data_IF_898318704106
#
_entry.id   IF_898318704106
#
_cell.length_a   1.000
_cell.length_b   1.000
_cell.length_c   1.000
_cell.angle_alpha   90.00
_cell.angle_beta   90.00
_cell.angle_gamma   90.00
#
_symmetry.space_group_name_H-M   'P 1'
#
loop_
_entity.id
_entity.type
_entity.pdbx_description
1 polymer ?
#
# COMPACT_ATOMS: atom_id res chain seq x y z
N UNK A 1 0.37 -3.34 30.41
CA UNK A 1 1.58 -3.31 29.19
C UNK A 1 1.47 -2.56 28.05
N UNK A 2 2.36 -2.27 27.52
CA UNK A 2 2.43 -1.01 26.39
C UNK A 2 2.37 -1.32 25.05
N UNK A 3 1.16 -0.79 24.39
CA UNK A 3 1.30 -1.72 22.91
C UNK A 3 2.18 -1.93 21.79
N UNK A 4 2.00 -3.45 21.28
CA UNK A 4 3.60 -3.16 20.25
C UNK A 4 2.86 -2.01 19.64
N UNK A 5 4.47 -1.70 18.54
CA UNK A 5 4.11 -0.96 17.17
C UNK A 5 2.88 -1.33 16.22
N UNK A 6 3.10 -3.00 15.89
CA UNK A 6 2.08 -3.85 15.02
C UNK A 6 0.45 -3.62 15.82
N UNK A 7 0.57 -3.69 17.14
CA UNK A 7 -0.74 -3.66 17.72
C UNK A 7 -1.32 -2.46 17.42
N UNK A 8 -0.30 -1.04 17.67
CA UNK A 8 -0.96 0.33 17.65
C UNK A 8 -1.28 0.68 15.87
N UNK A 9 -0.41 -0.07 15.03
CA UNK A 9 -0.55 0.12 13.61
C UNK A 9 -2.09 -0.43 13.24
N UNK A 10 -2.09 -2.02 13.41
CA UNK A 10 -3.04 -2.68 13.19
C UNK A 10 -4.80 -2.32 13.94
N UNK A 11 -4.45 -1.64 15.03
CA UNK A 11 -5.99 -1.16 15.61
C UNK A 11 -6.25 -0.30 15.06
N UNK A 12 -5.91 1.03 14.58
CA UNK A 12 -5.76 2.38 13.55
C UNK A 12 -6.27 1.22 12.45
N UNK A 13 -6.09 0.53 12.15
CA UNK A 13 -6.57 0.48 10.23
C UNK A 13 -8.31 -0.41 10.86
N UNK A 14 -8.06 -1.80 11.82
CA UNK A 14 -9.43 -1.99 12.12
C UNK A 14 -10.50 -1.20 12.66
N UNK A 15 -10.41 0.04 13.18
CA UNK A 15 -10.71 0.80 13.67
C UNK A 15 -11.52 1.57 12.76
N UNK A 16 -11.01 2.12 11.51
CA UNK A 16 -11.44 2.74 10.38
C UNK A 16 -11.81 1.71 9.19
N UNK A 17 -11.64 0.39 9.62
CA UNK A 17 -12.78 -0.48 8.41
C UNK A 17 -13.76 -0.55 9.06
N UNK A 18 -13.73 -0.90 10.90
CA UNK A 18 -14.70 -0.60 11.59
C UNK A 18 -16.04 0.60 11.36
N UNK A 19 -15.89 2.05 11.26
CA UNK A 19 -16.05 2.58 10.73
C UNK A 19 -16.79 2.76 9.61
N UNK A 20 -16.56 1.66 8.48
CA UNK A 20 -16.99 1.73 7.23
C UNK A 20 -15.67 1.95 6.16
N UNK A 21 -14.91 2.74 6.93
CA UNK A 21 -13.92 3.44 6.34
C UNK A 21 -12.92 2.06 5.65
N UNK A 22 -12.60 1.99 4.45
CA UNK A 22 -10.98 1.01 3.95
C UNK A 22 -10.20 2.11 3.56
N UNK A 23 -9.05 2.04 4.55
CA UNK A 23 -8.07 3.02 4.36
C UNK A 23 -7.08 3.45 2.94
N UNK A 24 -6.73 2.10 2.41
CA UNK A 24 -6.66 1.90 1.14
C UNK A 24 -7.39 2.56 -0.20
N UNK A 25 -8.63 2.49 0.05
CA UNK A 25 -9.80 3.55 -0.83
C UNK A 25 -9.99 4.58 -0.61
N UNK A 26 -9.08 5.56 -0.77
CA UNK A 26 -9.25 7.24 -0.87
C UNK A 26 -10.24 7.69 -1.56
N UNK A 27 -11.31 8.60 -0.69
CA UNK A 27 -12.06 9.31 -1.76
C UNK A 27 -11.88 10.60 -2.55
N UNK A 28 -10.32 10.63 -1.89
CA UNK A 28 -9.78 12.33 -2.92
C UNK A 28 -8.74 11.53 -4.01
N UNK A 29 -9.29 12.12 -4.72
CA UNK A 29 -8.80 12.37 -6.31
C UNK A 29 -8.05 14.15 -6.40
N UNK A 30 -6.90 13.56 -6.58
CA UNK A 30 -5.63 14.73 -7.36
C UNK A 30 -4.74 14.68 -7.46
N UNK A 31 -4.13 14.74 -8.41
CA UNK A 31 -2.40 14.95 -8.49
C UNK A 31 -0.84 15.26 -7.39
N UNK A 32 -2.01 15.29 -6.01
CA UNK A 32 -1.15 15.26 -4.88
C UNK A 32 -1.78 14.67 -3.70
N UNK A 33 -1.79 13.45 -3.92
CA UNK A 33 -3.00 12.80 -2.72
C UNK A 33 -2.50 11.94 -1.79
N UNK A 34 -0.11 11.70 -2.38
CA UNK A 34 -0.23 11.25 -1.12
C UNK A 34 0.47 12.11 -0.23
N UNK A 35 0.80 11.87 1.12
CA UNK A 35 1.21 12.64 2.29
C UNK A 35 3.19 12.50 2.26
N UNK A 36 3.70 13.59 2.17
CA UNK A 36 5.09 13.83 2.25
C UNK A 36 5.51 14.11 3.39
N UNK A 37 7.16 13.82 3.58
CA UNK A 37 7.53 13.93 4.84
C UNK A 37 8.55 15.82 3.98
N UNK A 38 8.52 16.90 5.34
CA UNK A 38 8.50 18.06 5.09
C UNK A 38 9.95 18.18 4.93
N UNK A 39 11.29 17.43 5.61
CA UNK A 39 12.19 17.75 5.27
C UNK A 39 13.11 16.87 4.27
N UNK A 40 12.50 15.49 4.00
CA UNK A 40 12.74 14.26 2.85
C UNK A 40 12.29 14.82 1.29
N UNK A 41 11.37 15.75 1.80
CA UNK A 41 10.53 15.88 0.04
C UNK A 41 10.24 14.85 -0.04
N UNK A 42 10.32 13.35 0.44
CA UNK A 42 9.70 11.64 -0.04
C UNK A 42 8.23 11.63 0.54
N UNK A 43 7.81 10.85 -0.75
CA UNK A 43 6.30 10.26 -0.24
C UNK A 43 6.50 9.30 1.04
N UNK A 44 5.73 9.50 1.83
CA UNK A 44 5.93 8.29 2.81
C UNK A 44 5.00 6.78 2.28
N UNK A 45 5.77 5.57 2.96
CA UNK A 45 5.11 4.28 2.08
C UNK A 45 3.75 4.06 1.84
N UNK A 46 3.45 2.93 1.71
CA UNK A 46 1.78 2.79 1.62
C UNK A 46 1.31 2.51 2.95
N UNK A 47 1.96 1.63 3.78
CA UNK A 47 1.36 1.60 4.67
C UNK A 47 1.05 2.81 5.60
N UNK A 48 2.05 3.89 5.81
CA UNK A 48 2.04 4.90 6.57
C UNK A 48 0.96 6.25 5.40
N UNK A 49 0.91 5.90 4.30
CA UNK A 49 -0.23 6.57 3.78
C UNK A 49 -1.54 6.09 4.28
N UNK A 50 -1.78 5.30 4.09
CA UNK A 50 -3.16 4.43 5.30
C UNK A 50 -3.34 5.11 6.48
N UNK A 51 -1.97 5.06 7.40
CA UNK A 51 -2.37 5.66 8.78
C UNK A 51 -2.34 7.14 8.75
N UNK A 52 -1.89 8.05 8.13
CA UNK A 52 -1.94 9.32 8.10
C UNK A 52 -3.09 9.75 7.79
N UNK A 53 -4.18 10.78 8.15
CA UNK A 53 -5.64 11.44 8.07
C UNK A 53 -5.91 11.98 6.49
N UNK A 54 -4.71 12.75 6.34
CA UNK A 54 -4.46 13.89 5.30
C UNK A 54 -3.14 13.73 4.02
N UNK A 55 -3.54 14.14 2.66
CA UNK A 55 -2.92 14.50 1.97
C UNK A 55 -1.33 15.82 2.47
N UNK A 56 -0.37 15.63 1.89
CA UNK A 56 -0.18 16.82 1.88
C UNK A 56 1.55 16.81 3.02
N UNK A 57 1.95 17.61 3.63
CA UNK A 57 3.37 17.74 4.05
C UNK A 57 3.14 17.09 5.50
N UNK A 58 3.89 16.17 5.87
CA UNK A 58 4.01 16.13 7.41
C UNK A 58 5.35 16.40 7.83
N UNK A 59 5.36 16.39 9.47
CA UNK A 59 6.82 16.41 9.91
C UNK A 59 6.90 16.46 11.88
N UNK A 60 7.80 16.01 12.26
CA UNK A 60 7.83 15.67 13.75
C UNK A 60 7.49 17.08 14.07
N UNK A 61 7.71 17.25 15.31
CA UNK A 61 7.44 17.97 16.24
C UNK A 61 8.57 19.44 16.30
N UNK A 62 9.65 17.82 16.23
CA UNK A 62 11.11 18.50 16.35
C UNK A 62 11.56 19.44 14.59
N UNK A 63 11.06 18.64 13.63
CA UNK A 63 10.84 18.91 11.54
C UNK A 63 10.37 20.53 12.10
N UNK A 64 9.28 20.60 12.31
CA UNK A 64 8.24 21.99 12.36
C UNK A 64 9.16 22.87 13.21
N UNK A 65 9.45 23.02 14.70
CA UNK A 65 10.17 23.17 15.12
C UNK A 65 11.45 24.39 14.21
N UNK A 66 12.40 23.48 13.87
CA UNK A 66 13.96 24.25 13.08
C UNK A 66 13.49 24.60 11.78
N UNK A 67 12.37 24.41 11.56
CA UNK A 67 11.51 25.16 10.03
C UNK A 67 10.90 26.47 10.38
N UNK A 68 11.26 26.47 11.80
CA UNK A 68 10.23 28.01 12.35
C UNK A 68 8.88 28.10 12.83
N UNK A 69 8.17 26.88 12.50
CA UNK A 69 7.01 26.54 12.45
C UNK A 69 6.62 25.98 13.98
N UNK A 70 5.54 26.36 14.49
CA UNK A 70 4.66 26.04 15.86
C UNK A 70 3.41 25.26 15.69
N UNK A 71 3.41 24.35 16.40
CA UNK A 71 1.92 23.28 16.37
C UNK A 71 1.21 24.54 17.17
N UNK A 72 -0.25 24.18 16.47
CA UNK A 72 -1.10 25.25 17.81
C UNK A 72 -1.87 24.35 18.79
N UNK A 73 -1.83 24.62 19.81
CA UNK A 73 -2.37 24.29 20.91
C UNK A 73 -3.53 23.60 21.01
N UNK A 74 -3.32 21.92 21.55
CA UNK A 74 -4.54 21.41 21.23
C UNK A 74 -4.69 20.76 20.13
N UNK A 75 -3.78 20.00 19.02
CA UNK A 75 -3.63 19.59 17.71
C UNK A 75 -2.93 17.92 18.30
N UNK A 76 -3.66 16.76 18.04
CA UNK A 76 -3.21 15.89 17.59
C UNK A 76 -2.32 15.19 16.74
N UNK A 77 -1.48 14.47 17.04
CA UNK A 77 -0.71 14.22 16.19
C UNK A 77 -0.93 12.38 15.89
N UNK A 78 -0.56 12.48 14.31
CA UNK A 78 -0.80 10.92 14.16
C UNK A 78 0.64 10.45 14.04
N UNK A 79 0.38 8.84 14.04
CA UNK A 79 1.50 7.80 13.47
C UNK A 79 2.06 7.57 12.43
N UNK A 80 3.56 8.01 12.53
CA UNK A 80 4.25 6.65 10.95
C UNK A 80 5.06 6.02 11.74
N UNK A 81 5.46 5.12 11.01
CA UNK A 81 6.42 3.72 11.18
C UNK A 81 7.38 3.45 9.69
N UNK A 82 8.63 3.50 11.18
CA UNK A 82 9.68 3.15 10.17
C UNK A 82 10.21 2.01 10.74
N UNK A 83 10.91 0.78 9.32
CA UNK A 83 12.22 -0.11 10.19
C UNK A 83 13.52 0.26 10.01
N UNK A 84 13.93 0.33 11.58
CA UNK A 84 15.26 0.32 11.87
C UNK A 84 16.09 -1.05 12.29
N UNK A 85 17.49 -1.13 11.58
CA UNK A 85 17.86 -1.83 12.04
C UNK A 85 18.58 -1.63 13.17
N UNK A 86 18.74 -2.63 14.15
CA UNK A 86 19.33 -2.60 15.25
C UNK A 86 20.27 -3.34 15.62
N UNK A 87 21.49 -3.05 16.01
CA UNK A 87 22.69 -4.08 16.15
C UNK A 87 22.56 -4.90 17.65
N UNK A 88 22.26 -5.90 17.60
CA UNK A 88 22.19 -6.59 18.51
C UNK A 88 23.34 -7.91 18.99
N UNK A 89 24.63 -7.59 20.19
CA UNK A 89 25.73 -8.94 20.36
C UNK A 89 24.76 -10.22 20.61
N UNK A 90 24.97 -11.12 19.95
CA UNK A 90 24.89 -12.55 20.25
C UNK A 90 26.01 -13.49 20.50
N UNK A 91 26.03 -13.87 22.06
CA UNK A 91 27.09 -14.51 22.59
C UNK A 91 26.86 -16.17 21.72
N UNK A 92 27.00 -16.40 21.30
CA UNK A 92 27.54 -18.23 20.84
C UNK A 92 27.55 -19.33 21.88
N UNK A 93 27.15 -20.54 21.61
CA UNK A 93 27.15 -21.58 22.91
C UNK A 93 29.13 -21.61 23.40
N UNK A 94 29.89 -21.07 22.03
CA UNK A 94 31.46 -21.51 22.11
C UNK A 94 32.27 -20.18 22.46
N UNK A 95 31.36 -18.77 22.88
CA UNK A 95 31.62 -17.96 23.49
C UNK A 95 31.99 -16.64 22.48
N UNK A 96 32.07 -17.09 21.41
CA UNK A 96 32.30 -16.08 19.92
C UNK A 96 31.15 -14.75 20.09
N UNK A 97 31.38 -13.83 20.20
CA UNK A 97 30.64 -12.69 20.05
C UNK A 97 30.33 -12.49 18.22
N UNK A 98 29.05 -12.09 17.85
CA UNK A 98 28.82 -11.72 17.13
C UNK A 98 27.74 -10.84 16.60
N UNK A 99 27.45 -9.78 15.94
CA UNK A 99 26.46 -9.14 15.60
C UNK A 99 25.70 -9.28 14.90
N UNK A 100 24.20 -9.10 15.14
CA UNK A 100 23.19 -9.84 14.42
C UNK A 100 22.62 -8.11 14.38
N UNK A 101 22.18 -8.01 12.93
CA UNK A 101 20.87 -7.14 12.34
C UNK A 101 19.78 -7.22 13.14
N UNK A 102 18.87 -6.85 13.23
CA UNK A 102 17.68 -6.90 14.00
C UNK A 102 16.94 -5.20 13.41
N UNK A 103 15.63 -5.85 12.64
CA UNK A 103 14.78 -5.06 11.96
C UNK A 103 13.94 -4.83 12.95
N UNK A 104 13.97 -3.51 13.63
CA UNK A 104 12.65 -3.52 14.90
C UNK A 104 11.53 -2.48 13.80
N UNK A 105 10.41 -1.94 14.05
CA UNK A 105 9.45 -1.42 13.88
C UNK A 105 9.19 -0.17 14.72
N UNK A 106 9.67 0.83 14.37
CA UNK A 106 9.38 2.12 15.26
C UNK A 106 8.01 2.80 14.83
N UNK A 107 7.89 3.64 16.06
CA UNK A 107 6.74 4.53 15.29
C UNK A 107 7.38 6.18 15.73
N UNK A 108 6.74 7.32 14.93
CA UNK A 108 7.17 8.51 15.42
C UNK A 108 6.07 9.48 15.13
N UNK A 109 5.46 10.64 15.57
CA UNK A 109 4.87 10.95 16.01
C UNK A 109 4.82 12.47 14.79
N UNK A 110 3.73 12.44 14.01
CA UNK A 110 3.86 13.72 13.09
C UNK A 110 2.86 14.30 12.98
N UNK A 111 2.66 15.98 12.58
CA UNK A 111 1.89 16.70 12.78
C UNK A 111 1.56 16.93 10.52
N UNK A 112 0.76 17.16 10.21
CA UNK A 112 0.00 17.85 9.02
C UNK A 112 0.28 19.47 9.15
N UNK A 113 0.92 20.01 7.73
CA UNK A 113 0.77 21.44 7.80
C UNK A 113 -0.23 21.85 7.96
N UNK A 114 -1.48 21.49 7.94
CA UNK A 114 -2.50 22.51 8.48
C UNK A 114 -2.46 22.35 10.12
N UNK A 115 -2.13 21.73 10.77
CA UNK A 115 -2.08 22.27 12.36
C UNK A 115 -0.68 23.14 12.55
N UNK A 116 -0.19 23.62 11.70
CA UNK A 116 1.04 24.36 11.98
C UNK A 116 0.94 25.84 11.86
N UNK A 117 1.33 26.68 12.20
CA UNK A 117 1.66 28.22 11.92
C UNK A 117 3.06 29.02 12.11
N UNK A 118 3.33 29.84 10.95
CA UNK A 118 4.51 30.12 10.80
C UNK A 118 5.39 29.99 9.78
N UNK A 119 4.99 28.85 8.93
CA UNK A 119 5.56 28.04 8.24
C UNK A 119 5.14 28.18 6.94
N UNK A 120 5.70 28.90 5.79
CA UNK A 120 5.09 28.87 4.35
C UNK A 120 5.70 28.01 3.51
N UNK A 121 4.78 27.23 2.96
CA UNK A 121 5.61 25.80 2.22
C UNK A 121 4.86 26.41 0.67
N UNK A 122 5.87 26.32 -0.21
CA UNK A 122 5.43 26.98 -2.21
C UNK A 122 4.92 25.83 -2.49
N UNK A 123 3.77 25.81 -2.87
CA UNK A 123 2.78 24.31 -3.24
C UNK A 123 4.24 24.07 -4.52
N UNK A 124 4.25 22.55 -4.61
CA UNK A 124 5.12 22.20 -5.98
C UNK A 124 3.57 22.66 -7.34
N UNK A 125 4.12 22.68 -8.42
CA UNK A 125 3.52 22.70 -9.64
C UNK A 125 2.76 21.40 -9.53
N UNK A 126 1.30 21.74 -9.95
CA UNK A 126 0.45 20.52 -10.89
C UNK A 126 1.14 20.35 -11.99
N UNK A 127 1.76 18.98 -11.83
CA UNK A 127 1.57 18.43 -13.30
C UNK A 127 0.71 17.34 -13.54
N UNK A 128 -0.29 17.71 -14.55
CA UNK A 128 -1.35 17.16 -15.33
C UNK A 128 -0.98 16.12 -15.80
N UNK A 129 -1.45 14.89 -15.43
CA UNK A 129 -1.56 13.78 -16.02
C UNK A 129 -2.98 12.91 -16.60
N UNK A 130 -2.56 12.53 -17.64
CA UNK A 130 -4.12 12.05 -18.53
C UNK A 130 -4.14 10.42 -17.68
N UNK A 131 -5.03 10.22 -16.77
CA UNK A 131 -4.93 9.17 -15.77
C UNK A 131 -4.96 7.66 -16.86
N UNK A 132 -5.88 7.69 -17.75
CA UNK A 132 -6.34 6.41 -18.01
C UNK A 132 -5.56 6.38 -19.00
N UNK A 133 -4.03 7.58 -20.19
CA UNK A 133 -3.39 7.05 -20.99
C UNK A 133 -2.24 6.67 -20.15
N UNK A 134 -1.91 7.12 -18.46
CA UNK A 134 -0.76 6.92 -18.42
C UNK A 134 -1.43 5.20 -17.63
N UNK A 135 -2.52 4.91 -17.35
CA UNK A 135 -2.74 3.67 -16.65
C UNK A 135 -2.36 2.52 -17.80
N UNK A 136 -2.90 3.01 -19.47
CA UNK A 136 -2.58 1.73 -20.45
C UNK A 136 -1.06 1.96 -20.88
N UNK A 137 -0.38 3.10 -20.32
CA UNK A 137 1.13 3.41 -20.73
C UNK A 137 1.70 1.91 -19.59
N UNK A 138 1.94 2.00 -18.02
CA UNK A 138 1.61 1.10 -17.26
C UNK A 138 1.70 -0.12 -17.41
N UNK A 139 0.39 -0.20 -18.42
CA UNK A 139 -0.06 -1.98 -18.51
C UNK A 139 1.45 -2.15 -19.44
N UNK A 140 1.41 -1.60 -21.05
CA UNK A 140 1.74 -2.09 -21.79
C UNK A 140 3.76 -1.98 -21.52
N UNK A 141 3.94 -1.30 -20.84
CA UNK A 141 5.21 -0.96 -20.52
C UNK A 141 5.31 -2.84 -19.68
N UNK A 142 4.65 -2.71 -18.69
CA UNK A 142 4.76 -4.46 -17.78
C UNK A 142 4.65 -5.66 -18.28
N UNK A 143 3.74 -5.44 -19.38
CA UNK A 143 3.42 -6.59 -20.59
C UNK A 143 4.75 -6.83 -21.37
N UNK A 144 5.21 -6.13 -21.68
CA UNK A 144 6.64 -6.09 -22.52
C UNK A 144 7.23 -6.39 -21.69
N UNK A 145 7.80 -6.08 -20.77
CA UNK A 145 9.33 -6.01 -20.02
C UNK A 145 9.07 -7.41 -19.27
N UNK A 146 7.88 -7.76 -18.71
CA UNK A 146 8.21 -9.52 -18.53
C UNK A 146 7.37 -10.24 -18.87
N UNK A 147 7.14 -9.68 -20.33
CA UNK A 147 6.54 -10.76 -21.83
C UNK A 147 5.77 -11.45 -21.10
N UNK A 148 4.55 -11.03 -20.31
CA UNK A 148 3.55 -11.50 -19.90
C UNK A 148 2.42 -11.19 -20.61
N UNK A 149 1.11 -12.50 -21.24
CA UNK A 149 0.19 -12.20 -22.33
C UNK A 149 -1.10 -12.01 -21.08
N UNK A 150 -1.41 -10.43 -21.48
CA UNK A 150 -2.84 -10.03 -20.86
C UNK A 150 -3.86 -10.58 -22.30
N UNK A 151 -4.95 -10.81 -21.55
CA UNK A 151 -6.09 -11.17 -22.51
C UNK A 151 -7.36 -10.47 -22.14
N UNK A 152 -7.37 -9.72 -23.01
CA UNK A 152 -9.05 -8.75 -22.48
C UNK A 152 -10.21 -9.88 -23.84
N UNK A 153 -10.89 -10.84 -22.70
CA UNK A 153 -12.14 -11.84 -24.19
C UNK A 153 -13.32 -10.77 -23.51
N UNK A 154 -14.15 -11.49 -23.98
CA UNK A 154 -15.61 -11.43 -23.50
C UNK A 154 -15.74 -12.56 -22.51
N UNK A 155 -16.11 -12.27 -20.94
CA UNK A 155 -16.02 -13.22 -20.10
C UNK A 155 -16.51 -12.44 -18.83
N UNK A 156 -16.83 -13.21 -17.75
CA UNK A 156 -17.32 -13.02 -16.62
C UNK A 156 -16.14 -13.13 -15.38
N UNK A 157 -14.86 -13.49 -15.81
CA UNK A 157 -13.96 -13.72 -15.02
C UNK A 157 -12.72 -12.79 -15.21
N UNK A 158 -12.30 -12.00 -14.36
CA UNK A 158 -11.04 -12.05 -14.19
C UNK A 158 -9.60 -12.84 -13.22
N UNK A 159 -8.97 -13.32 -13.81
CA UNK A 159 -7.70 -14.02 -12.64
C UNK A 159 -6.36 -13.54 -13.34
N UNK A 160 -5.52 -13.80 -12.38
CA UNK A 160 -4.20 -14.20 -12.98
C UNK A 160 -3.84 -15.83 -12.72
N UNK A 161 -3.40 -16.92 -14.24
CA UNK A 161 -3.11 -17.84 -14.24
C UNK A 161 -1.63 -18.06 -13.42
N UNK A 162 -1.21 -18.32 -12.32
CA UNK A 162 0.20 -18.77 -12.35
C UNK A 162 0.90 -19.92 -13.15
N UNK A 163 -0.24 -21.24 -12.99
CA UNK A 163 0.62 -22.09 -14.02
C UNK A 163 1.03 -21.80 -15.35
N UNK A 164 0.24 -20.70 -16.17
CA UNK A 164 0.19 -20.64 -17.45
C UNK A 164 0.82 -18.70 -17.73
N UNK A 165 1.13 -18.44 -16.53
CA UNK A 165 1.67 -17.38 -16.80
C UNK A 165 1.19 -15.89 -17.22
N UNK A 166 -0.31 -15.78 -17.22
CA UNK A 166 -0.93 -14.74 -18.22
C UNK A 166 -1.87 -14.13 -17.40
N UNK A 167 -2.53 -13.31 -17.61
CA UNK A 167 -3.50 -12.48 -17.08
C UNK A 167 -4.68 -12.25 -17.58
N UNK A 168 -5.81 -12.68 -17.63
CA UNK A 168 -7.04 -12.86 -18.19
C UNK A 168 -8.53 -11.96 -17.64
N UNK A 169 -9.03 -11.07 -18.32
CA UNK A 169 -9.53 -9.53 -17.68
C UNK A 169 -10.91 -9.73 -18.91
N UNK A 170 -11.64 -9.27 -18.16
CA UNK A 170 -13.15 -8.96 -19.28
C UNK A 170 -12.23 -7.73 -20.06
N UNK A 171 -13.05 -7.80 -21.56
CA UNK A 171 -13.05 -6.53 -22.52
C UNK A 171 -13.47 -5.49 -21.97
N UNK A 172 -13.24 -4.17 -22.79
CA UNK A 172 -13.01 -2.60 -21.48
C UNK A 172 -14.90 -2.45 -21.75
N UNK A 173 -15.17 -3.12 -23.09
CA UNK A 173 -17.26 -2.68 -23.76
C UNK A 173 -17.75 -3.14 -21.69
N UNK A 174 -17.06 -4.38 -21.33
CA UNK A 174 -18.35 -5.12 -20.23
C UNK A 174 -18.29 -4.13 -19.01
N UNK A 175 -17.73 -3.55 -18.64
CA UNK A 175 -17.44 -2.60 -17.30
C UNK A 175 -18.20 -1.48 -17.53
N UNK A 176 -18.90 -0.90 -16.99
CA UNK A 176 -20.13 0.04 -16.68
C UNK A 176 -18.81 1.48 -16.61
N UNK A 177 -17.68 1.46 -16.09
CA UNK A 177 -17.07 2.53 -16.66
C UNK A 177 -15.47 1.59 -16.53
N UNK A 178 -14.72 3.16 -17.05
CA UNK A 178 -13.25 2.47 -17.47
C UNK A 178 -12.58 2.58 -16.68
N UNK A 179 -12.20 3.03 -15.17
CA UNK A 179 -11.90 2.64 -13.94
C UNK A 179 -12.09 1.35 -13.13
N UNK A 180 -13.53 0.67 -12.78
CA UNK A 180 -13.40 -0.57 -12.87
C UNK A 180 -12.49 -1.33 -13.59
N UNK A 181 -12.40 -1.49 -14.96
CA UNK A 181 -11.42 -2.27 -15.51
C UNK A 181 -9.98 -2.08 -15.43
N UNK A 182 -9.40 -0.71 -15.15
CA UNK A 182 -8.03 -0.67 -14.71
C UNK A 182 -8.10 -1.03 -13.12
N UNK A 183 -9.04 -1.18 -12.18
CA UNK A 183 -9.18 -1.57 -11.10
C UNK A 183 -8.87 -2.92 -10.68
N UNK A 184 -9.44 -3.44 -12.12
CA UNK A 184 -9.71 -4.96 -11.63
C UNK A 184 -8.37 -5.92 -12.82
N UNK A 185 -7.81 -5.04 -13.58
CA UNK A 185 -6.02 -5.22 -14.24
C UNK A 185 -5.69 -4.91 -13.30
N UNK A 186 -5.42 -4.25 -12.62
CA UNK A 186 -4.14 -3.67 -11.98
C UNK A 186 -4.20 -4.57 -10.36
N UNK A 187 -5.28 -5.05 -9.57
CA UNK A 187 -5.27 -6.55 -9.14
C UNK A 187 -4.76 -7.63 -9.80
N UNK A 188 -5.47 -8.04 -10.80
CA UNK A 188 -4.14 -9.06 -11.38
C UNK A 188 -3.05 -9.17 -11.29
N UNK A 189 -2.48 -7.33 -12.32
CA UNK A 189 -0.90 -7.22 -12.29
C UNK A 189 -0.11 -7.68 -11.26
N UNK A 190 -0.87 -7.42 -9.78
CA UNK A 190 -0.26 -7.36 -8.55
C UNK A 190 0.15 -8.85 -8.49
N UNK A 191 -1.27 -9.59 -8.71
CA UNK A 191 -0.85 -11.10 -8.66
C UNK A 191 -0.29 -11.66 -9.17
N UNK A 192 0.27 -11.14 -10.45
CA UNK A 192 1.41 -11.47 -11.57
C UNK A 192 2.74 -11.59 -10.83
N UNK A 193 3.09 -10.14 -9.97
CA UNK A 193 4.35 -10.29 -9.91
C UNK A 193 4.85 -11.16 -8.59
N UNK A 194 4.05 -11.81 -8.19
CA UNK A 194 3.82 -12.81 -6.77
C UNK A 194 4.54 -14.03 -7.55
N UNK A 195 4.52 -14.14 -8.76
CA UNK A 195 5.26 -15.06 -9.77
C UNK A 195 6.54 -15.61 -9.37
N UNK A 196 7.42 -16.94 -9.45
CA UNK A 196 8.74 -17.21 -9.28
C UNK A 196 9.65 -16.56 -9.85
N UNK A 197 9.43 -16.03 -11.14
CA UNK A 197 10.37 -15.50 -11.85
C UNK A 197 10.82 -13.85 -11.46
N UNK A 198 9.58 -13.56 -10.75
CA UNK A 198 9.65 -11.88 -10.46
C UNK A 198 9.69 -11.63 -8.78
N UNK A 199 9.01 -11.74 -8.08
CA UNK A 199 9.23 -11.21 -6.50
C UNK A 199 9.07 -12.68 -5.93
N UNK A 200 8.51 -13.78 -6.54
CA UNK A 200 8.10 -15.58 -5.52
C UNK A 200 7.81 -15.27 -4.49
N UNK A 201 6.54 -14.77 -4.53
CA UNK A 201 5.41 -14.59 -3.47
C UNK A 201 4.52 -15.68 -3.31
N UNK A 202 4.04 -16.14 -4.34
CA UNK A 202 2.85 -16.86 -4.66
C UNK A 202 3.41 -18.74 -4.06
N UNK A 203 3.22 -19.45 -3.44
CA UNK A 203 3.36 -20.37 -3.27
C UNK A 203 2.41 -21.63 -4.19
N UNK A 204 3.46 -22.19 -4.96
CA UNK A 204 3.76 -23.18 -6.02
C UNK A 204 2.86 -24.74 -5.24
N UNK A 205 1.77 -24.77 -5.31
CA UNK A 205 0.97 -26.16 -4.70
C UNK A 205 -0.65 -26.04 -4.17
N UNK A 206 -1.15 -27.22 -3.66
CA UNK A 206 -2.27 -27.36 -3.52
C UNK A 206 -2.66 -26.77 -2.32
N UNK A 207 -2.04 -25.75 -1.54
CA UNK A 207 -2.53 -25.07 -0.53
C UNK A 207 -3.26 -23.80 -0.59
N UNK A 208 -3.22 -23.18 -1.51
CA UNK A 208 -3.87 -22.06 -1.76
C UNK A 208 -5.15 -22.27 -2.54
N UNK A 209 -6.15 -22.86 -1.67
CA UNK A 209 -7.53 -22.92 -1.67
C UNK A 209 -8.30 -21.62 -1.61
N UNK A 210 -8.85 -21.28 -2.13
CA UNK A 210 -9.95 -20.54 -2.65
C UNK A 210 -10.64 -20.42 -0.74
N UNK A 211 -10.49 -19.25 -0.14
CA UNK A 211 -11.06 -19.16 1.28
C UNK A 211 -9.86 -19.70 2.41
N UNK A 212 -8.57 -19.68 2.10
CA UNK A 212 -7.80 -20.13 2.96
C UNK A 212 -6.66 -18.98 3.47
N UNK A 213 -5.83 -19.18 4.89
CA UNK A 213 -5.03 -18.34 4.77
C UNK A 213 -4.30 -17.05 4.30
N UNK A 214 -3.35 -18.14 3.69
CA UNK A 214 -2.68 -17.72 2.60
C UNK A 214 -3.24 -16.91 1.54
N UNK A 215 -4.48 -17.22 0.89
CA UNK A 215 -5.51 -16.69 0.03
C UNK A 215 -5.62 -15.58 0.51
N UNK A 216 -6.63 -15.66 1.69
CA UNK A 216 -6.93 -14.00 2.20
C UNK A 216 -5.73 -13.00 2.28
N UNK A 217 -4.27 -13.24 2.67
CA UNK A 217 -3.06 -12.56 2.58
C UNK A 217 -2.57 -12.33 1.25
N UNK A 218 -2.87 -13.16 0.47
CA UNK A 218 -2.94 -12.33 -1.08
C UNK A 218 -3.64 -11.52 -1.83
N UNK A 219 -4.75 -11.83 -1.37
CA UNK A 219 -5.67 -11.08 -1.86
C UNK A 219 -5.73 -9.32 -1.19
N UNK A 220 -5.39 -9.57 0.09
CA UNK A 220 -5.23 -7.91 0.50
C UNK A 220 -4.09 -7.35 -0.34
N UNK A 221 -3.13 -8.36 -0.60
CA UNK A 221 -1.89 -7.48 -0.74
C UNK A 221 -1.77 -6.83 -2.37
N UNK A 222 -3.10 -7.78 -3.27
CA UNK A 222 -3.77 -7.42 -4.69
C UNK A 222 -4.40 -6.22 -4.71
N UNK A 223 -4.94 -6.25 -3.51
CA UNK A 223 -6.31 -4.91 -2.90
C UNK A 223 -5.52 -3.79 -2.67
N UNK A 224 -4.49 -3.98 -1.88
CA UNK A 224 -3.67 -3.16 -1.43
C UNK A 224 -2.84 -2.15 -2.78
N UNK A 225 -2.32 -3.09 -3.56
CA UNK A 225 -1.16 -2.66 -4.63
C UNK A 225 -2.24 -2.25 -5.73
N UNK A 226 -3.06 -2.24 -6.01
CA UNK A 226 -4.82 -1.95 -7.12
C UNK A 226 -4.10 -0.50 -6.73
N UNK A 227 -5.06 -0.44 -5.36
CA UNK A 227 -5.49 1.11 -4.79
C UNK A 227 -4.17 1.88 -4.68
N UNK A 228 -3.08 1.25 -4.17
CA UNK A 228 -1.76 2.27 -4.74
C UNK A 228 -1.17 2.70 -5.85
N UNK A 229 -1.82 1.72 -7.01
CA UNK A 229 -1.57 2.35 -8.44
C UNK A 229 -2.85 3.28 -9.10
N UNK A 230 -4.15 2.71 -8.59
CA UNK A 230 -5.41 4.00 -8.80
C UNK A 230 -5.15 5.48 -8.19
N UNK A 231 -4.73 4.93 -6.67
CA UNK A 231 -4.55 6.57 -6.68
C UNK A 231 -3.29 7.49 -7.02
N UNK A 232 -2.27 6.58 -7.30
CA UNK A 232 -1.22 7.59 -7.71
C UNK A 232 -1.24 7.97 -9.15
N UNK A 233 -2.83 7.34 -10.15
CA UNK A 233 -3.09 8.04 -11.09
C UNK A 233 -3.81 8.89 -11.12
N UNK A 234 -4.58 9.27 -9.81
CA UNK A 234 -5.60 9.88 -9.84
C UNK A 234 -6.83 9.37 -10.26
N UNK A 235 -7.14 8.04 -10.28
CA UNK A 235 -8.13 7.10 -10.83
C UNK A 235 -9.04 6.69 -9.36
N UNK A 236 -10.89 7.01 -9.35
CA UNK A 236 -11.22 6.68 -7.93
C UNK A 236 -11.35 5.40 -8.30
N UNK A 237 -11.06 4.75 -7.00
CA UNK A 237 -11.14 3.49 -6.62
C UNK A 237 -13.53 3.18 -6.83
N UNK A 238 -13.65 2.59 -7.35
CA UNK A 238 -14.77 2.27 -7.69
C UNK A 238 -15.41 1.97 -6.59
N UNK A 239 -16.50 2.36 -6.11
CA UNK A 239 -17.57 2.18 -4.98
C UNK A 239 -17.99 0.52 -4.96
N UNK A 240 -18.11 0.33 -6.09
CA UNK A 240 -18.73 -1.01 -6.49
C UNK A 240 -17.97 -2.45 -6.24
N UNK A 241 -15.96 -2.19 -6.42
CA UNK A 241 -15.26 -3.31 -6.08
C UNK A 241 -15.36 -3.82 -4.38
N UNK A 242 -16.58 -4.70 -4.54
CA UNK A 242 -15.99 -6.04 -3.03
C UNK A 242 -16.10 -5.18 -1.99
N UNK A 243 -16.87 -4.32 -1.61
CA UNK A 243 -16.82 -2.72 -0.69
C UNK A 243 -18.75 -3.53 0.28
N UNK A 244 -18.59 -5.25 -0.24
CA UNK A 244 -19.43 -5.66 0.66
C UNK A 244 -18.97 -5.74 2.24
N UNK A 245 -19.81 -5.83 3.02
CA UNK A 245 -19.93 -5.97 4.16
C UNK A 245 -19.04 -7.61 4.43
N UNK A 246 -19.02 -8.11 3.25
CA UNK A 246 -18.33 -9.76 4.03
C UNK A 246 -16.90 -9.42 3.81
N UNK A 247 -16.42 -9.01 2.50
CA UNK A 247 -14.38 -8.74 2.37
C UNK A 247 -14.22 -7.89 3.92
N UNK A 248 -14.72 -6.66 4.12
CA UNK A 248 -14.75 -5.71 5.74
C UNK A 248 -14.79 -6.89 6.37
N UNK A 249 -15.76 -7.67 6.46
CA UNK A 249 -15.60 -9.07 8.27
C UNK A 249 -14.46 -9.87 7.88
N UNK A 250 -14.21 -10.48 6.23
CA UNK A 250 -12.90 -11.56 6.38
C UNK A 250 -11.61 -10.95 7.16
N UNK A 251 -11.29 -8.77 6.17
CA UNK A 251 -10.42 -8.70 6.71
C UNK A 251 -10.23 -8.16 7.97
N UNK A 252 -11.32 -7.95 8.67
CA UNK A 252 -11.20 -7.65 10.21
C UNK A 252 -11.00 -8.76 11.26
N UNK A 253 -10.85 -9.99 10.67
CA UNK A 253 -10.89 -11.13 11.07
C UNK A 253 -9.57 -11.34 11.33
N UNK A 254 -9.08 -11.57 9.92
CA UNK A 254 -7.96 -11.69 9.99
C UNK A 254 -7.22 -10.47 10.73
N UNK A 255 -7.54 -9.08 10.53
CA UNK A 255 -6.41 -8.16 11.65
C UNK A 255 -6.52 -8.48 13.22
N UNK A 256 -7.63 -9.24 13.66
CA UNK A 256 -7.92 -9.65 14.98
C UNK A 256 -6.94 -10.85 15.16
N UNK A 257 -6.40 -11.36 14.64
CA UNK A 257 -5.63 -12.70 14.76
C UNK A 257 -4.35 -12.43 14.45
N UNK A 258 -3.77 -11.29 13.54
CA UNK A 258 -2.35 -11.54 13.34
C UNK A 258 -2.03 -9.89 13.04
N UNK A 259 -1.61 -9.33 14.44
CA UNK A 259 -1.03 -8.34 14.33
C UNK A 259 0.33 -7.61 13.97
N UNK A 260 0.62 -8.31 12.82
CA UNK A 260 1.74 -8.16 12.19
C UNK A 260 1.15 -7.95 10.26
N UNK A 261 -0.03 -8.42 10.26
CA UNK A 261 -0.27 -9.03 8.59
C UNK A 261 -0.60 -7.70 7.83
N UNK A 262 -1.43 -6.67 8.38
CA UNK A 262 -1.08 -5.56 7.28
C UNK A 262 -0.15 -4.90 6.72
N UNK A 263 0.79 -5.16 8.35
CA UNK A 263 2.26 -4.33 8.33
C UNK A 263 3.47 -5.29 6.89
N UNK A 264 2.94 -6.45 6.78
CA UNK A 264 3.18 -7.57 5.77
C UNK A 264 3.04 -7.16 4.76
N UNK A 265 1.65 -7.06 4.44
CA UNK A 265 0.92 -6.85 3.35
C UNK A 265 1.04 -5.86 2.43
N UNK A 266 1.16 -4.68 2.94
CA UNK A 266 1.14 -3.46 2.44
C UNK A 266 2.84 -3.55 2.19
N UNK A 267 4.18 -4.24 2.85
CA UNK A 267 5.16 -4.53 2.40
C UNK A 267 5.23 -4.84 1.39
N UNK A 268 4.34 -6.11 0.64
CA UNK A 268 4.56 -6.86 -0.21
C UNK A 268 3.71 -6.56 -1.31
N UNK A 269 2.90 -5.52 -1.02
CA UNK A 269 2.13 -4.44 -2.20
C UNK A 269 2.95 -3.50 -2.63
N UNK A 270 3.42 -2.66 -2.07
CA UNK A 270 4.80 -1.26 -2.33
C UNK A 270 5.94 -2.37 -3.14
N UNK A 271 6.09 -3.59 -2.78
CA UNK A 271 6.96 -3.91 -3.72
C UNK A 271 6.32 -4.30 -5.16
N UNK A 272 5.21 -4.81 -4.86
CA UNK A 272 4.48 -5.33 -6.39
C UNK A 272 4.23 -4.01 -7.07
N UNK A 273 4.18 -2.53 -6.59
CA UNK A 273 3.12 -1.87 -6.85
C UNK A 273 4.96 -0.90 -8.20
N UNK A 274 5.90 -1.07 -7.46
CA UNK A 274 7.61 -0.39 -7.34
C UNK A 274 7.78 -1.40 -8.51
N UNK A 275 7.68 -2.91 -8.96
CA UNK A 275 7.94 -3.39 -9.54
C UNK A 275 7.08 -3.36 -10.91
N UNK A 276 5.85 -3.47 -10.37
CA UNK A 276 5.36 -2.97 -12.26
C UNK A 276 5.41 -1.98 -12.80
N UNK A 277 5.98 -0.53 -11.67
CA UNK A 277 6.82 0.85 -11.89
C UNK A 277 7.61 0.61 -12.65
N UNK A 278 8.35 -0.55 -12.49
CA UNK A 278 9.98 -0.41 -13.19
C UNK A 278 10.75 0.16 -12.61
N UNK A 279 10.48 0.10 -10.89
CA UNK A 279 11.30 0.83 -10.30
C UNK A 279 12.20 0.09 -9.48
N UNK A 280 13.74 0.52 -8.99
CA UNK A 280 14.41 0.02 -7.93
C UNK A 280 13.89 -0.52 -7.06
N UNK A 281 14.07 -1.22 -5.95
CA UNK A 281 13.43 -1.19 -4.68
C UNK A 281 14.66 -1.08 -3.84
#
# INVERSE_FOLDING_TARGET
MSKSVYEMVTDRIIEQLEQGCIPWQRPWTGVQSDAYNIVSKRPYSLLNQMLLKYAGLYGTFKQWQELGGHIRKGEHSEIVVFWKIQPIEEIKEDGTKTIKQIPLLRYYNVFHISQVDGVEVKEKPIVYIEPIEEAERIKEEYKTREHIEIREIVSNKAFYSPSGDYIQVPCKEQYTNIEEFYSTLFHEMVHSTGHKTRLDRLETGSNAHFGSETYSKEELTAELGSASLLNMLGIETPKTFKNSSAYIQSWLRILKNDNKFIVSASSKAEKAVNYILGKES
#
